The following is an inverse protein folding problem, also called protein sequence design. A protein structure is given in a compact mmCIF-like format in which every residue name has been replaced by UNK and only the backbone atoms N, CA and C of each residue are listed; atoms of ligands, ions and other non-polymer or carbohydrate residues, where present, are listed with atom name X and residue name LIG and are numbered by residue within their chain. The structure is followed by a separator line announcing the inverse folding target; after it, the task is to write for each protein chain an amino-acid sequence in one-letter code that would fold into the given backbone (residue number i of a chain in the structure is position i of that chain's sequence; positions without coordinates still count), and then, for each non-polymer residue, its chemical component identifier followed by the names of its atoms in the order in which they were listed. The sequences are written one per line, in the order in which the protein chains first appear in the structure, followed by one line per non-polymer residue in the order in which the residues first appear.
data_IF_014552665638
#
_entry.id   IF_014552665638
#
_cell.length_a   1.000
_cell.length_b   1.000
_cell.length_c   1.000
_cell.angle_alpha   90.00
_cell.angle_beta   90.00
_cell.angle_gamma   90.00
#
_symmetry.space_group_name_H-M   'P 1'
#
loop_
_entity.id
_entity.type
_entity.pdbx_description
1 polymer ?
#
# COMPACT_ATOMS: atom_id res chain seq x y z
N UNK A 1 -6.96 0.31 -19.07
CA UNK A 1 -5.75 1.54 -18.99
C UNK A 1 -5.57 1.34 -17.10
N UNK A 2 -6.54 1.59 -16.68
CA UNK A 2 -6.96 2.16 -15.20
C UNK A 2 -6.29 0.76 -13.92
N UNK A 3 -6.05 -0.13 -14.58
CA UNK A 3 -5.34 -1.10 -14.00
C UNK A 3 -4.42 -1.40 -14.03
N UNK A 4 -3.39 -1.35 -14.42
CA UNK A 4 -1.75 -1.16 -14.39
C UNK A 4 -1.21 -0.36 -13.21
N UNK A 5 -1.89 0.82 -13.52
CA UNK A 5 -1.89 1.55 -12.29
C UNK A 5 -1.83 1.44 -10.87
N UNK A 6 -3.14 0.92 -11.18
CA UNK A 6 -3.67 0.47 -9.37
C UNK A 6 -2.72 -0.91 -9.10
N UNK A 7 -2.30 -1.98 -10.17
CA UNK A 7 -1.25 -2.71 -10.14
C UNK A 7 0.01 -2.58 -9.51
N UNK A 8 0.42 -1.09 -9.82
CA UNK A 8 1.86 -0.68 -9.72
C UNK A 8 1.41 -0.26 -7.94
N UNK A 9 0.59 0.53 -8.25
CA UNK A 9 0.00 0.61 -6.07
C UNK A 9 0.53 -0.15 -5.11
N UNK A 10 -0.23 -1.56 -5.71
CA UNK A 10 -0.60 -2.31 -5.43
C UNK A 10 0.90 -3.57 -4.73
N UNK A 11 1.92 -3.00 -6.11
CA UNK A 11 3.19 -3.77 -5.66
C UNK A 11 4.35 -3.13 -4.99
N UNK A 12 3.85 -1.46 -5.39
CA UNK A 12 4.51 -0.54 -4.09
C UNK A 12 4.17 -0.73 -2.69
N UNK A 13 3.12 -0.76 -2.53
CA UNK A 13 2.41 -1.31 -0.91
C UNK A 13 3.32 -2.49 -0.38
N UNK A 14 3.07 -3.77 -1.37
CA UNK A 14 4.18 -4.53 -1.23
C UNK A 14 5.60 -4.47 -0.74
N UNK A 15 6.19 -3.52 -1.23
CA UNK A 15 7.77 -3.12 -1.12
C UNK A 15 7.59 -2.64 0.30
N UNK A 16 6.99 -1.78 0.75
CA UNK A 16 6.96 -0.80 1.76
C UNK A 16 6.65 -1.81 2.54
N UNK A 17 5.78 -3.24 2.51
CA UNK A 17 5.98 -4.17 3.93
C UNK A 17 6.66 -5.02 3.85
N UNK A 18 7.95 -5.63 2.34
CA UNK A 18 8.76 -5.96 2.60
C UNK A 18 9.83 -5.35 3.31
N UNK A 19 10.24 -3.93 3.02
CA UNK A 19 10.78 -2.83 3.97
C UNK A 19 10.91 -2.75 5.31
N UNK A 20 9.37 -2.70 5.82
CA UNK A 20 9.06 -2.73 6.94
C UNK A 20 9.61 -4.06 7.83
N UNK A 21 9.53 -5.17 7.33
CA UNK A 21 10.14 -6.51 7.93
C UNK A 21 11.46 -6.66 8.36
N UNK A 22 11.76 -5.99 6.52
CA UNK A 22 13.54 -5.54 6.66
C UNK A 22 14.21 -4.96 7.75
N UNK A 23 13.84 -4.19 8.23
CA UNK A 23 13.86 -2.60 9.10
C UNK A 23 13.71 -3.06 10.27
N UNK A 24 12.93 -3.98 10.89
CA UNK A 24 12.69 -4.89 12.21
C UNK A 24 14.06 -5.98 12.01
N UNK A 25 13.90 -6.47 10.97
CA UNK A 25 15.23 -7.56 11.11
C UNK A 25 16.58 -6.82 11.01
N UNK A 26 16.96 -5.86 10.79
CA UNK A 26 18.25 -4.98 10.56
C UNK A 26 18.86 -5.45 12.01
N UNK A 27 18.46 -4.78 13.28
CA UNK A 27 19.37 -4.31 14.55
C UNK A 27 20.03 -5.63 14.46
N UNK A 28 19.28 -6.84 14.82
CA UNK A 28 20.55 -8.60 15.40
C UNK A 28 21.72 -8.54 14.33
N UNK A 29 21.21 -8.27 13.11
CA UNK A 29 22.35 -8.69 12.03
C UNK A 29 23.13 -7.27 12.07
N UNK A 30 22.69 -6.16 12.22
CA UNK A 30 23.79 -5.16 12.58
C UNK A 30 24.78 -5.40 14.35
N UNK A 31 24.33 -6.15 14.85
CA UNK A 31 25.61 -7.01 15.90
C UNK A 31 26.34 -7.50 15.48
N UNK A 32 26.20 -8.34 14.57
CA UNK A 32 27.28 -9.02 13.74
C UNK A 32 27.36 -8.49 12.65
N UNK A 33 27.60 -7.15 13.02
CA UNK A 33 28.17 -6.35 12.01
C UNK A 33 27.72 -6.58 10.16
N UNK A 34 26.75 -7.44 9.95
CA UNK A 34 26.31 -7.64 8.76
C UNK A 34 24.84 -7.31 8.53
N UNK A 35 24.36 -6.87 7.23
CA UNK A 35 22.92 -6.77 6.73
C UNK A 35 22.14 -7.70 6.63
N UNK A 36 21.38 -8.15 7.12
CA UNK A 36 19.60 -8.95 6.74
C UNK A 36 20.40 -9.23 5.32
N UNK A 37 19.84 -10.67 4.94
CA UNK A 37 20.47 -10.89 3.67
C UNK A 37 18.77 -10.44 2.77
N UNK A 38 18.71 -9.81 1.68
CA UNK A 38 17.75 -8.96 0.44
C UNK A 38 16.75 -10.02 0.43
N UNK A 39 17.36 -11.04 -0.65
CA UNK A 39 17.09 -12.25 -1.46
C UNK A 39 16.20 -12.98 -1.02
N UNK A 40 16.19 -13.25 0.42
CA UNK A 40 15.52 -14.15 1.39
C UNK A 40 14.72 -13.94 1.75
N UNK A 41 14.25 -12.32 2.91
CA UNK A 41 13.20 -11.97 2.24
C UNK A 41 12.40 -11.51 1.13
N UNK A 42 12.99 -10.91 0.54
CA UNK A 42 12.33 -11.22 -1.33
C UNK A 42 11.18 -12.16 -1.37
N UNK A 43 12.13 -13.61 -1.26
CA UNK A 43 11.92 -14.35 -1.95
C UNK A 43 10.46 -14.62 -1.00
N UNK A 44 10.88 -15.11 0.30
CA UNK A 44 9.59 -15.33 1.55
C UNK A 44 8.18 -14.24 1.56
N UNK A 45 8.36 -12.84 1.03
CA UNK A 45 7.57 -12.01 0.72
C UNK A 45 6.30 -12.70 -0.44
N UNK A 46 7.28 -13.01 -1.42
CA UNK A 46 6.93 -13.30 -3.14
C UNK A 46 6.06 -14.67 -2.96
N UNK A 47 6.79 -15.47 -2.05
CA UNK A 47 6.40 -16.49 -2.23
C UNK A 47 4.90 -16.72 -1.00
N UNK A 48 4.93 -15.75 -0.09
CA UNK A 48 4.00 -15.41 0.55
C UNK A 48 2.86 -15.11 -0.32
N UNK A 49 3.40 -14.12 -1.22
CA UNK A 49 1.96 -13.07 -2.26
C UNK A 49 1.77 -14.40 -2.89
N UNK A 50 2.06 -15.21 -3.67
CA UNK A 50 2.06 -15.68 -4.99
C UNK A 50 0.92 -16.99 -4.21
N UNK A 51 1.19 -17.77 -3.30
CA UNK A 51 0.69 -18.46 -2.21
C UNK A 51 -0.97 -17.87 -1.93
N UNK A 52 -0.64 -16.51 -1.36
CA UNK A 52 -2.36 -15.90 -0.75
C UNK A 52 -2.95 -15.79 -2.56
N UNK A 53 -2.55 -15.69 -3.54
CA UNK A 53 -3.04 -15.31 -4.47
C UNK A 53 -3.57 -16.87 -4.96
N UNK A 54 -2.94 -17.90 -4.89
CA UNK A 54 -3.68 -19.34 -5.27
C UNK A 54 -4.61 -19.72 -4.55
N UNK A 55 -4.79 -19.53 -2.91
CA UNK A 55 -5.02 -19.87 -1.90
C UNK A 55 -6.40 -19.58 -1.67
N UNK A 56 -7.82 -19.21 -1.16
CA UNK A 56 -8.55 -18.98 -0.93
C UNK A 56 -8.62 -19.10 0.62
N UNK A 57 -9.28 -18.31 1.65
CA UNK A 57 -9.76 -18.91 2.66
C UNK A 57 -8.38 -18.71 4.08
N UNK A 58 -9.34 -19.92 5.26
CA UNK A 58 -7.93 -19.79 6.34
C UNK A 58 -6.96 -20.44 5.69
N UNK A 59 -7.37 -22.01 4.74
CA UNK A 59 -6.38 -22.39 4.26
C UNK A 59 -4.90 -21.75 3.69
N UNK A 60 -5.59 -20.73 3.08
CA UNK A 60 -4.67 -19.79 2.33
C UNK A 60 -3.47 -19.02 3.19
N UNK A 61 -4.18 -18.63 4.67
CA UNK A 61 -3.40 -18.22 5.57
C UNK A 61 -2.31 -19.03 6.02
N UNK A 62 -2.85 -19.99 6.48
CA UNK A 62 -1.72 -21.35 7.37
C UNK A 62 -0.96 -21.71 6.31
N UNK A 63 -0.96 -22.14 4.83
CA UNK A 63 -0.19 -22.10 3.89
C UNK A 63 0.83 -21.57 3.74
N UNK A 64 0.35 -20.15 3.50
CA UNK A 64 1.36 -18.94 3.13
C UNK A 64 2.00 -18.71 4.26
N UNK A 65 1.90 -18.79 5.58
CA UNK A 65 2.60 -18.62 6.31
C UNK A 65 3.90 -19.39 7.01
N UNK A 66 3.43 -20.96 6.60
CA UNK A 66 3.81 -22.21 6.46
C UNK A 66 5.25 -22.05 5.21
N UNK A 67 4.88 -21.67 4.36
CA UNK A 67 5.89 -21.50 2.81
C UNK A 67 6.87 -20.33 3.07
N UNK A 68 6.34 -19.08 4.05
CA UNK A 68 7.38 -17.87 4.27
C UNK A 68 8.08 -18.70 5.75
N UNK A 69 7.72 -19.06 6.33
CA UNK A 69 8.53 -19.92 7.21
C UNK A 69 9.76 -20.50 6.49
N UNK A 70 8.74 -21.93 5.83
CA UNK A 70 10.25 -22.73 5.61
C UNK A 70 11.24 -21.44 4.28
N UNK A 71 11.10 -21.11 3.67
CA UNK A 71 11.75 -20.12 2.82
C UNK A 71 12.44 -19.17 3.49
N UNK A 72 12.36 -18.52 4.65
CA UNK A 72 13.24 -17.74 5.52
C UNK A 72 13.60 -18.98 6.47
N UNK A 73 13.81 -20.22 6.94
CA UNK A 73 14.38 -20.68 7.33
C UNK A 73 15.53 -21.65 6.27
N UNK A 74 15.05 -21.64 5.58
CA UNK A 74 16.24 -22.43 4.44
C UNK A 74 17.13 -21.30 3.73
N UNK A 75 16.62 -20.41 4.06
CA UNK A 75 17.68 -18.92 3.77
C UNK A 75 19.08 -18.67 4.79
N UNK A 76 18.37 -19.23 5.91
CA UNK A 76 19.62 -19.08 7.16
C UNK A 76 19.14 -18.00 7.92
N UNK A 77 17.44 -17.77 7.39
CA UNK A 77 17.47 -16.67 8.97
C UNK A 77 17.04 -17.63 10.25
N UNK A 78 17.39 -16.96 11.92
CA UNK A 78 17.10 -17.40 12.38
C UNK A 78 15.76 -17.62 12.73
N UNK A 79 15.34 -18.55 13.85
CA UNK A 79 13.91 -19.33 13.72
C UNK A 79 13.41 -17.77 14.39
N UNK A 80 13.00 -17.24 15.15
CA UNK A 80 12.45 -16.33 15.55
C UNK A 80 12.56 -15.51 14.54
N UNK A 81 13.06 -14.96 14.24
CA UNK A 81 12.51 -13.82 12.80
C UNK A 81 11.67 -14.55 12.10
N UNK A 82 12.17 -15.72 11.91
CA UNK A 82 11.20 -16.53 10.58
C UNK A 82 9.88 -16.89 11.45
N UNK A 83 9.28 -17.32 12.21
CA UNK A 83 8.24 -17.09 13.20
C UNK A 83 7.58 -15.53 13.11
N UNK A 84 8.54 -14.20 13.31
CA UNK A 84 7.65 -13.31 13.20
C UNK A 84 7.02 -12.82 12.04
N UNK A 85 8.04 -12.94 10.53
CA UNK A 85 8.27 -12.50 9.35
C UNK A 85 6.56 -13.97 8.52
N UNK A 86 6.43 -15.02 9.12
CA UNK A 86 5.59 -15.90 8.86
C UNK A 86 4.33 -15.41 9.58
N UNK A 87 4.47 -14.99 10.76
CA UNK A 87 2.78 -14.60 11.80
C UNK A 87 2.33 -13.18 10.93
N UNK A 88 3.59 -12.21 10.60
CA UNK A 88 3.58 -11.22 9.80
C UNK A 88 2.60 -11.23 8.87
N UNK A 89 3.17 -12.09 7.44
CA UNK A 89 2.55 -12.53 6.42
C UNK A 89 1.00 -12.78 6.37
N UNK A 90 0.97 -13.20 7.38
CA UNK A 90 -0.23 -14.44 7.54
C UNK A 90 -1.48 -13.15 7.84
N UNK A 91 -1.02 -12.25 9.06
CA UNK A 91 -2.12 -11.86 9.59
C UNK A 91 -2.50 -10.39 8.70
N UNK A 92 -1.16 -10.18 7.52
CA UNK A 92 -1.17 -9.21 6.34
C UNK A 92 -2.08 -9.75 5.41
N UNK A 93 -2.36 -10.85 4.74
CA UNK A 93 -2.94 -11.69 3.58
C UNK A 93 -4.10 -11.89 4.48
N UNK A 94 -4.95 -11.74 5.61
CA UNK A 94 -5.54 -11.91 6.07
C UNK A 94 -6.63 -10.34 6.29
N UNK A 95 -5.83 -9.71 6.13
CA UNK A 95 -6.47 -8.13 6.03
C UNK A 95 -6.28 -7.72 4.64
N UNK A 96 -5.50 -8.15 3.97
CA UNK A 96 -6.16 -7.97 2.56
C UNK A 96 -6.97 -8.69 2.19
N UNK A 97 -7.64 -9.70 2.56
CA UNK A 97 -8.84 -10.54 1.79
C UNK A 97 -10.43 -10.11 2.38
N UNK A 98 -9.96 -9.33 3.99
CA UNK A 98 -11.29 -8.70 4.32
C UNK A 98 -11.51 -7.44 3.73
N UNK A 99 -10.78 -7.25 2.54
CA UNK A 99 -11.08 -5.87 1.81
C UNK A 99 -11.17 -4.62 2.29
N UNK A 100 -11.11 -4.40 3.55
CA UNK A 100 -10.38 -2.72 3.73
C UNK A 100 -9.36 -2.72 4.90
N UNK A 101 -8.30 -2.10 4.85
CA UNK A 101 -7.50 -1.23 6.28
C UNK A 101 -7.15 0.11 5.33
N UNK A 102 -7.58 0.64 5.09
CA UNK A 102 -7.02 1.96 5.37
C UNK A 102 -6.53 2.83 6.21
N UNK A 103 -5.72 2.38 6.68
CA UNK A 103 -4.76 2.69 8.02
C UNK A 103 -3.80 2.00 8.78
N UNK A 104 -4.23 0.27 8.62
CA UNK A 104 -3.33 -0.63 9.28
C UNK A 104 -1.30 -0.75 8.54
N UNK A 105 -1.54 -0.06 7.42
CA UNK A 105 -0.22 -0.07 6.68
C UNK A 105 0.40 1.19 7.34
N UNK A 106 0.07 2.66 7.63
CA UNK A 106 0.49 3.52 8.83
C UNK A 106 0.92 2.75 10.04
N UNK A 107 0.13 1.73 10.83
CA UNK A 107 0.36 1.09 11.85
C UNK A 107 1.64 0.56 11.73
N UNK A 108 1.88 -0.53 11.20
CA UNK A 108 3.02 -1.29 10.59
C UNK A 108 4.41 -0.34 10.04
N UNK A 109 4.43 0.69 9.51
CA UNK A 109 5.21 1.55 9.61
C UNK A 109 5.66 2.49 11.57
N UNK A 110 4.67 2.68 11.74
CA UNK A 110 4.97 3.34 12.73
C UNK A 110 5.61 2.78 13.65
N UNK A 111 5.24 1.33 13.67
CA UNK A 111 5.73 -0.08 14.89
C UNK A 111 6.89 -0.10 14.25
N UNK A 112 7.59 -0.32 12.86
CA UNK A 112 8.84 -0.37 12.81
C UNK A 112 9.75 0.52 12.89
N UNK A 113 9.21 1.53 12.26
CA UNK A 113 10.02 2.86 12.94
C UNK A 113 10.35 3.28 14.20
N UNK A 114 9.19 2.70 15.02
CA UNK A 114 9.68 2.92 16.44
C UNK A 114 10.56 1.74 17.28
N UNK A 115 10.06 1.23 16.96
CA UNK A 115 11.08 -0.43 16.80
C UNK A 115 12.49 -0.05 16.56
N UNK A 116 12.79 0.41 15.29
CA UNK A 116 14.19 0.52 14.30
C UNK A 116 14.43 2.10 15.58
N UNK A 117 13.85 2.72 15.81
CA UNK A 117 14.26 3.55 16.58
C UNK A 117 14.97 3.49 18.00
N UNK A 118 14.04 2.67 18.56
CA UNK A 118 14.64 2.47 19.71
C UNK A 118 15.96 1.22 19.57
N UNK A 119 16.02 0.56 18.72
CA UNK A 119 17.20 -0.32 18.05
C UNK A 119 18.50 0.78 17.87
N UNK A 120 18.04 2.06 16.79
CA UNK A 120 19.41 3.02 16.98
C UNK A 120 19.83 3.37 18.13
N UNK A 121 18.92 3.51 18.84
CA UNK A 121 19.33 4.52 20.26
C UNK A 121 20.35 3.83 21.17
N UNK A 122 20.04 2.24 21.25
CA UNK A 122 21.00 1.34 21.67
C UNK A 122 22.15 1.04 20.71
N UNK A 123 22.29 1.30 19.60
CA UNK A 123 23.65 1.00 18.45
C UNK A 123 24.38 2.73 18.48
N UNK A 124 23.69 3.64 18.82
CA UNK A 124 24.46 4.96 18.70
C UNK A 124 25.93 4.56 19.59
N UNK A 125 26.85 5.07 18.85
CA UNK A 125 27.58 5.81 18.32
C UNK A 125 28.18 5.20 16.75
N UNK A 126 28.11 3.80 16.68
CA UNK A 126 28.25 3.01 15.29
C UNK A 126 28.02 3.28 14.03
N UNK A 127 28.69 2.05 13.32
CA UNK A 127 28.42 2.39 12.09
C UNK A 127 26.90 1.74 11.51
N UNK A 128 26.92 0.91 12.52
CA UNK A 128 25.35 0.19 12.92
C UNK A 128 24.60 1.12 12.64
N UNK A 129 24.20 1.75 13.82
CA UNK A 129 23.19 3.37 14.11
C UNK A 129 22.80 4.01 12.64
N UNK A 130 24.09 4.05 12.10
CA UNK A 130 23.73 5.36 10.90
C UNK A 130 23.29 4.33 9.86
N UNK A 131 23.07 3.04 9.46
CA UNK A 131 22.76 2.22 8.25
C UNK A 131 21.11 2.11 9.35
N UNK A 132 20.82 2.08 10.38
CA UNK A 132 19.36 1.70 10.80
C UNK A 132 18.90 2.94 10.59
N UNK A 133 19.56 4.25 10.81
CA UNK A 133 18.79 5.32 10.29
C UNK A 133 19.12 5.91 9.18
N UNK A 134 19.39 5.14 8.31
CA UNK A 134 19.09 5.81 6.90
C UNK A 134 17.76 4.60 6.31
N UNK A 135 17.76 3.60 7.08
CA UNK A 135 16.76 2.77 6.48
C UNK A 135 15.20 2.95 6.82
N UNK A 136 15.33 3.61 8.35
CA UNK A 136 14.23 4.63 8.98
C UNK A 136 14.17 5.33 7.85
N UNK A 137 14.67 6.73 7.41
CA UNK A 137 14.73 7.75 6.88
C UNK A 137 13.92 7.51 5.48
N UNK A 138 14.67 6.43 4.87
CA UNK A 138 14.16 5.42 3.60
C UNK A 138 12.62 4.88 3.40
N UNK A 139 12.51 3.84 4.53
CA UNK A 139 10.78 4.00 4.52
C UNK A 139 10.05 4.94 5.07
N UNK A 140 10.29 5.85 5.66
CA UNK A 140 9.73 6.46 6.03
C UNK A 140 9.16 7.82 4.66
N UNK A 141 10.24 7.84 3.90
CA UNK A 141 10.27 8.67 2.29
C UNK A 141 9.15 7.77 1.80
N UNK A 142 9.88 6.69 1.57
CA UNK A 142 8.72 5.74 0.97
C UNK A 142 7.34 5.50 0.82
N UNK A 143 6.96 5.26 2.25
CA UNK A 143 5.58 5.58 3.17
C UNK A 143 4.56 6.52 2.55
N UNK A 144 5.27 7.67 3.15
CA UNK A 144 4.89 9.28 2.31
C UNK A 144 4.62 9.30 1.52
N UNK A 145 5.37 8.93 0.40
CA UNK A 145 5.15 8.93 -1.19
C UNK A 145 4.32 7.92 -1.93
N UNK A 146 4.29 6.91 -1.17
CA UNK A 146 3.19 6.09 -1.31
C UNK A 146 1.84 6.55 -1.17
N UNK A 147 1.76 6.80 0.51
CA UNK A 147 0.23 6.91 0.40
C UNK A 147 -0.19 8.60 -0.30
N UNK A 148 0.49 9.31 -1.02
CA UNK A 148 0.07 10.38 -1.50
C UNK A 148 -0.15 9.87 -3.30
N UNK A 149 0.84 9.01 -3.36
CA UNK A 149 0.55 8.27 -4.61
C UNK A 149 -0.82 7.81 -4.71
N UNK A 150 -1.33 6.72 -3.53
CA UNK A 150 -2.44 6.28 -3.64
C UNK A 150 -3.64 7.44 -3.37
N UNK A 151 -3.69 8.48 -2.86
CA UNK A 151 -4.31 9.38 -2.62
C UNK A 151 -4.80 10.10 -3.93
N UNK A 152 -3.81 10.02 -5.13
CA UNK A 152 -3.34 10.93 -6.49
C UNK A 152 -4.53 9.79 -7.06
N UNK A 153 -4.18 8.68 -7.08
CA UNK A 153 -4.10 7.64 -8.00
C UNK A 153 -6.32 7.24 -7.72
N UNK A 154 -6.63 7.52 -6.45
CA UNK A 154 -8.13 7.37 -5.84
C UNK A 154 -8.85 8.30 -6.88
N UNK A 155 -8.51 9.50 -6.99
CA UNK A 155 -9.52 10.69 -7.64
C UNK A 155 -9.66 10.13 -8.70
N UNK A 156 -11.15 10.20 -9.30
CA UNK A 156 -11.75 10.26 -10.85
C UNK A 156 -11.15 11.10 -12.00
N UNK A 157 -10.86 12.55 -11.23
CA UNK A 157 -10.48 13.64 -12.31
C UNK A 157 -9.18 14.20 -12.27
N UNK A 158 -8.17 13.41 -12.66
CA UNK A 158 -6.66 13.76 -11.90
C UNK A 158 -6.42 15.78 -12.99
N UNK A 159 -5.95 16.40 -12.70
CA UNK A 159 -5.14 17.64 -13.00
C UNK A 159 -3.88 17.39 -13.04
N UNK A 160 -4.05 18.12 -13.84
CA UNK A 160 -1.51 18.75 -14.08
C UNK A 160 -1.09 18.93 -12.96
N UNK A 161 -2.11 19.91 -11.96
CA UNK A 161 -1.77 20.16 -11.01
C UNK A 161 -1.11 19.35 -9.87
N UNK A 162 -2.25 18.46 -9.43
CA UNK A 162 -1.86 17.34 -9.07
C UNK A 162 -0.39 16.36 -9.31
N UNK A 163 -0.57 16.63 -10.24
CA UNK A 163 0.93 15.72 -10.91
C UNK A 163 1.74 16.69 -10.68
N UNK A 164 2.12 17.79 -10.63
CA UNK A 164 3.27 18.80 -10.09
C UNK A 164 3.31 18.51 -8.71
N UNK A 165 2.60 19.04 -8.35
CA UNK A 165 2.10 18.82 -6.41
C UNK A 165 2.86 17.69 -6.23
N UNK A 166 2.75 16.25 -6.37
CA UNK A 166 3.31 14.78 -5.85
C UNK A 166 5.03 15.41 -6.81
N UNK A 167 5.33 15.41 -7.57
CA UNK A 167 6.76 15.70 -8.38
C UNK A 167 7.29 16.34 -6.81
N UNK A 168 6.47 17.53 -6.82
CA UNK A 168 7.34 18.51 -5.78
C UNK A 168 7.18 18.05 -4.43
N UNK A 169 6.44 17.30 -4.01
CA UNK A 169 6.47 16.80 -2.71
C UNK A 169 7.80 15.48 -2.81
N UNK A 170 7.30 15.00 -3.91
CA UNK A 170 8.78 14.04 -4.12
C UNK A 170 10.24 14.09 -3.77
N UNK A 171 10.50 15.17 -4.69
CA UNK A 171 11.57 16.32 -4.92
C UNK A 171 12.16 16.61 -3.74
N UNK A 172 10.75 17.49 -2.99
CA UNK A 172 10.97 17.80 -1.64
C UNK A 172 11.86 16.31 -0.78
N UNK A 173 11.09 15.43 -0.20
CA UNK A 173 10.91 14.15 0.41
C UNK A 173 12.70 13.86 -0.09
N UNK A 174 12.61 13.94 -1.08
CA UNK A 174 14.77 13.47 -1.90
C UNK A 174 15.49 14.40 -1.29
N UNK A 175 15.30 15.80 -1.45
CA UNK A 175 15.88 16.67 -1.03
C UNK A 175 16.06 16.69 0.85
N UNK A 176 15.11 16.44 1.58
CA UNK A 176 15.22 16.31 3.14
C UNK A 176 16.22 15.16 3.65
N UNK A 177 15.56 14.24 2.66
CA UNK A 177 16.61 12.86 2.60
C UNK A 177 18.13 12.94 2.59
N UNK A 178 18.11 13.14 1.85
CA UNK A 178 19.80 13.75 1.04
C UNK A 178 20.49 14.49 1.97
N UNK A 179 19.81 16.10 2.40
CA UNK A 179 20.31 16.67 3.60
C UNK A 179 20.43 16.23 5.12
N UNK A 180 19.48 15.15 5.77
CA UNK A 180 19.47 14.03 6.13
C UNK A 180 20.85 13.01 6.38
N UNK A 181 21.14 12.69 5.28
CA UNK A 181 22.43 11.35 5.22
C UNK A 181 23.54 12.09 5.13
N UNK A 182 23.64 13.37 4.45
CA UNK A 182 24.96 13.90 4.11
C UNK A 182 24.90 14.87 5.48
N UNK A 183 24.39 15.53 5.64
CA UNK A 183 24.04 16.16 7.08
C UNK A 183 24.52 15.32 8.32
N UNK A 184 25.40 14.05 8.03
CA UNK A 184 25.67 13.27 9.52
C UNK A 184 26.43 13.62 10.65
N UNK A 185 27.13 14.69 10.52
CA UNK A 185 27.94 15.24 11.79
C UNK A 185 26.87 15.77 12.76
N UNK A 186 25.90 16.60 12.11
CA UNK A 186 24.44 17.34 13.11
C UNK A 186 24.00 15.95 13.28
N UNK A 187 23.32 15.31 12.85
CA UNK A 187 22.38 14.20 13.07
C UNK A 187 23.42 13.38 14.31
N UNK A 188 24.64 12.72 13.80
CA UNK A 188 25.24 12.54 14.74
C UNK A 188 25.40 12.83 16.29
N UNK A 189 25.65 14.17 16.58
CA UNK A 189 25.65 14.84 17.34
C UNK A 189 24.40 15.38 18.29
N UNK A 190 23.17 15.34 17.44
CA UNK A 190 21.97 15.33 17.99
C UNK A 190 21.39 14.14 18.25
N UNK A 191 21.79 13.32 17.56
CA UNK A 191 21.12 12.13 18.13
C UNK A 191 22.02 11.18 18.68
N UNK A 192 23.41 11.87 19.27
CA UNK A 192 24.02 10.97 20.46
C UNK A 192 23.62 11.78 22.05
N UNK A 193 23.42 13.21 21.97
CA UNK A 193 22.45 14.08 23.01
C UNK A 193 21.28 13.10 23.14
N UNK A 194 20.31 13.17 22.44
CA UNK A 194 18.64 12.93 22.36
C UNK A 194 19.49 11.39 22.74
N UNK A 195 19.78 10.58 22.52
CA UNK A 195 20.01 8.80 22.60
C UNK A 195 20.47 8.61 23.75
N UNK A 196 21.33 9.23 24.06
CA UNK A 196 21.73 9.55 25.88
C UNK A 196 20.82 9.75 26.47
N UNK A 197 20.24 10.65 26.57
CA UNK A 197 19.06 11.11 27.95
C UNK A 197 17.71 10.50 27.36
N UNK A 198 17.03 9.81 26.20
CA UNK A 198 16.56 9.22 26.17
C UNK A 198 16.22 7.46 26.11
N UNK A 199 17.83 6.83 25.58
CA UNK A 199 18.14 6.23 25.61
C UNK A 199 18.40 5.48 27.47
N UNK A 200 18.74 5.89 28.25
CA UNK A 200 18.84 6.10 29.97
C UNK A 200 17.39 6.07 30.30
N UNK A 201 16.49 6.82 30.11
CA UNK A 201 15.20 6.93 30.31
C UNK A 201 13.99 5.71 29.89
N UNK A 202 14.65 5.60 28.41
CA UNK A 202 13.79 4.16 28.44
C UNK A 202 14.26 3.02 28.58
N UNK A 203 15.57 2.75 28.69
CA UNK A 203 16.08 1.33 29.55
C UNK A 203 15.59 1.63 30.73
N UNK A 204 15.90 2.68 31.54
CA UNK A 204 15.51 2.11 32.86
C UNK A 204 13.76 2.01 33.31
N UNK A 205 13.49 2.80 32.06
CA UNK A 205 11.56 2.34 31.95
C UNK A 205 11.33 1.22 31.67
N UNK A 206 11.77 0.52 30.41
CA UNK A 206 12.21 -0.76 30.25
C UNK A 206 12.12 -2.16 31.64
N UNK A 207 13.41 -1.79 32.14
CA UNK A 207 13.58 -2.45 32.77
C UNK A 207 12.82 -2.83 33.84
N UNK A 208 12.35 -1.61 34.47
CA UNK A 208 11.67 -1.37 35.79
C UNK A 208 10.44 -2.07 35.32
N UNK A 209 9.41 -2.11 34.03
CA UNK A 209 8.53 -2.35 33.30
C UNK A 209 8.52 -3.67 32.91
N UNK A 210 9.68 -4.57 32.83
CA UNK A 210 10.12 -5.81 32.39
C UNK A 210 10.69 -6.43 33.63
N UNK A 211 11.16 -6.24 34.49
CA UNK A 211 11.68 -6.38 35.32
C UNK A 211 11.00 -7.89 36.26
N UNK A 212 9.99 -8.00 37.19
CA UNK A 212 8.86 -8.65 37.59
C UNK A 212 8.31 -9.71 36.30
N UNK A 213 8.90 -9.46 35.53
CA UNK A 213 8.32 -10.53 34.24
C UNK A 213 9.64 -11.13 33.64
N UNK A 214 10.45 -10.74 34.20
CA UNK A 214 11.92 -11.40 33.56
C UNK A 214 12.34 -12.14 34.17
N UNK A 215 12.54 -12.26 36.00
CA UNK A 215 12.76 -12.86 36.76
C UNK A 215 12.15 -14.20 36.94
N UNK A 216 10.96 -14.46 36.78
CA UNK A 216 10.40 -15.98 37.00
C UNK A 216 10.65 -16.59 35.19
N UNK A 217 10.99 -15.96 34.06
CA UNK A 217 11.27 -16.29 33.09
C UNK A 217 12.55 -17.08 32.95
N UNK A 218 14.01 -16.27 33.40
CA UNK A 218 15.25 -16.55 33.98
C UNK A 218 15.26 -17.87 34.99
N UNK A 219 14.53 -17.88 35.83
CA UNK A 219 14.02 -19.03 36.88
C UNK A 219 13.68 -20.06 36.31
N UNK A 220 12.61 -20.11 35.00
CA UNK A 220 11.89 -21.08 34.05
C UNK A 220 13.21 -21.53 32.75
N UNK A 221 14.06 -20.94 32.17
CA UNK A 221 14.55 -21.27 30.93
C UNK A 221 15.77 -21.89 31.89
N UNK A 222 16.91 -21.28 32.72
CA UNK A 222 17.16 -21.60 33.85
C UNK A 222 17.61 -23.17 34.36
N UNK A 223 16.23 -23.08 34.35
CA UNK A 223 16.14 -24.74 34.75
C UNK A 223 15.58 -25.66 33.66
N UNK A 224 14.71 -25.64 32.70
CA UNK A 224 14.83 -26.19 31.19
C UNK A 224 16.89 -26.54 30.78
N UNK A 225 17.65 -25.43 30.95
CA UNK A 225 18.93 -25.79 30.13
C UNK A 225 19.78 -25.98 30.72
N UNK A 226 19.74 -26.09 32.24
CA UNK A 226 20.26 -26.49 33.62
C UNK A 226 20.08 -27.91 33.55
N UNK A 227 18.48 -28.85 33.36
CA UNK A 227 18.12 -29.86 33.33
C UNK A 227 18.85 -30.57 32.38
N UNK A 228 19.84 -29.89 31.18
CA UNK A 228 20.32 -30.92 30.20
C UNK A 228 21.52 -31.43 30.16
N UNK A 229 22.35 -30.55 30.69
CA UNK A 229 23.81 -30.88 31.16
C UNK A 229 24.73 -31.14 32.11
N UNK A 230 23.77 -31.57 33.25
CA UNK A 230 24.69 -31.93 34.40
C UNK A 230 25.07 -33.57 34.59
N UNK A 231 24.83 -34.40 33.89
CA UNK A 231 25.21 -35.87 33.96
C UNK A 231 25.98 -36.23 32.79
N UNK A 232 26.44 -35.43 32.07
CA UNK A 232 27.32 -36.15 30.68
C UNK A 232 29.06 -35.55 30.17
N UNK A 233 29.26 -34.98 31.05
CA UNK A 233 30.82 -33.86 30.91
C UNK A 233 32.27 -34.25 32.64
N UNK A 234 32.20 -35.80 32.14
CA UNK A 234 33.60 -36.30 32.78
C UNK A 234 34.20 -36.47 31.88
N UNK A 235 35.14 -35.35 31.89
CA UNK A 235 36.15 -35.72 31.60
C UNK A 235 36.70 -36.37 29.89
N UNK A 236 36.84 -35.88 28.36
CA UNK A 236 37.63 -35.86 27.38
C UNK A 236 38.35 -34.75 27.38
N UNK A 237 39.53 -34.78 27.50
CA UNK A 237 40.55 -34.28 26.99
C UNK A 237 40.78 -33.65 25.10
N UNK A 238 40.03 -33.51 24.92
CA UNK A 238 39.79 -33.98 23.35
C UNK A 238 40.33 -32.27 23.00
N UNK A 239 42.06 -32.98 22.59
CA UNK A 239 43.15 -32.65 21.84
C UNK A 239 42.14 -31.51 20.63
N UNK A 240 42.88 -30.13 20.68
CA UNK A 240 42.26 -29.01 19.80
C UNK A 240 42.24 -29.28 18.38
N UNK A 241 41.33 -30.34 18.04
CA UNK A 241 41.01 -29.98 16.19
C UNK A 241 40.03 -28.82 16.60
N UNK A 242 40.85 -28.07 15.51
CA UNK A 242 39.94 -26.58 15.43
C UNK A 242 39.03 -27.16 14.15
N UNK A 243 37.78 -27.06 14.96
CA UNK A 243 36.42 -27.46 14.37
C UNK A 243 36.45 -26.24 12.88
N UNK A 244 36.54 -27.08 11.64
CA UNK A 244 36.17 -26.54 10.57
C UNK A 244 35.06 -25.12 10.57
N UNK A 245 35.87 -24.06 11.41
CA UNK A 245 35.04 -23.07 11.18
C UNK A 245 34.22 -22.83 9.46
N UNK A 246 33.17 -23.35 9.45
CA UNK A 246 32.34 -23.47 8.06
C UNK A 246 32.27 -21.82 7.53
N UNK A 247 33.55 -22.32 6.63
CA UNK A 247 33.83 -20.91 5.67
C UNK A 247 32.45 -20.68 5.01
N UNK A 248 31.52 -19.72 5.53
CA UNK A 248 30.28 -19.32 5.71
C UNK A 248 30.22 -18.07 4.11
N UNK A 249 30.18 -19.22 2.98
CA UNK A 249 30.61 -19.20 1.68
C UNK A 249 30.77 -17.34 1.86
N UNK A 250 32.12 -17.28 1.48
CA UNK A 250 32.18 -15.38 1.28
C UNK A 250 31.34 -15.22 0.59
N UNK A 251 29.69 -15.11 0.97
CA UNK A 251 28.52 -14.10 -0.03
C UNK A 251 28.81 -12.79 -0.20
N UNK A 252 29.57 -12.38 -1.51
CA UNK A 252 29.59 -10.90 -1.90
C UNK A 252 29.04 -10.24 -0.85
N UNK A 253 29.79 -9.52 0.06
CA UNK A 253 28.94 -8.83 0.67
C UNK A 253 28.93 -7.44 0.33
N UNK A 254 27.53 -7.06 -0.20
CA UNK A 254 27.59 -5.88 -1.13
C UNK A 254 27.60 -5.00 0.11
N UNK A 255 28.69 -4.16 0.05
CA UNK A 255 29.09 -2.64 1.04
C UNK A 255 27.51 -2.51 0.83
N UNK A 256 27.19 -1.31 2.08
CA UNK A 256 26.02 -0.30 1.92
C UNK A 256 25.95 0.71 0.40
N UNK A 257 26.90 0.84 0.07
CA UNK A 257 26.98 1.45 -0.71
C UNK A 257 26.17 0.70 -2.56
N UNK A 258 26.78 -0.12 -2.08
CA UNK A 258 26.38 -1.41 -3.53
C UNK A 258 24.47 -1.28 -3.05
N UNK A 259 24.12 -1.77 -1.90
CA UNK A 259 22.86 -1.81 -1.66
C UNK A 259 22.03 -0.51 -2.04
N UNK A 260 23.14 0.41 -1.89
CA UNK A 260 22.32 1.78 -2.32
C UNK A 260 22.36 1.89 -3.45
N UNK A 261 23.24 1.29 -4.78
CA UNK A 261 23.32 1.83 -5.87
C UNK A 261 22.34 0.77 -6.31
N UNK A 262 21.95 -0.65 -5.65
CA UNK A 262 20.85 -1.36 -5.96
C UNK A 262 19.25 -0.72 -6.36
N UNK A 263 19.04 -0.20 -4.84
CA UNK A 263 17.89 0.48 -4.85
C UNK A 263 17.85 1.20 -5.57
N UNK A 264 18.87 2.54 -5.97
CA UNK A 264 19.14 3.57 -6.65
C UNK A 264 18.55 3.14 -8.80
N UNK A 265 19.57 2.20 -8.76
CA UNK A 265 18.75 1.37 -9.99
C UNK A 265 17.48 0.89 -9.77
N UNK A 266 16.92 0.27 -8.74
CA UNK A 266 15.16 -0.24 -8.91
C UNK A 266 14.47 1.21 -9.13
N UNK A 267 14.75 1.91 -8.55
CA UNK A 267 13.82 3.39 -8.34
C UNK A 267 13.70 4.10 -9.59
N UNK A 268 15.04 3.90 -10.07
CA UNK A 268 15.73 5.06 -11.45
C UNK A 268 14.68 4.02 -12.63
N UNK A 269 14.58 3.18 -12.69
CA UNK A 269 14.25 1.86 -13.66
C UNK A 269 12.73 2.30 -13.08
N UNK A 270 12.19 2.64 -12.08
CA UNK A 270 10.72 2.60 -12.06
C UNK A 270 10.29 3.79 -12.22
N UNK A 271 11.16 4.84 -12.00
CA UNK A 271 10.97 6.40 -12.40
C UNK A 271 11.14 6.39 -13.70
N UNK A 272 11.84 5.97 -14.78
CA UNK A 272 12.01 5.80 -16.62
C UNK A 272 11.06 5.40 -17.04
N UNK A 273 10.57 3.82 -16.35
CA UNK A 273 9.03 3.46 -17.04
C UNK A 273 8.00 4.31 -16.81
N UNK A 274 8.17 5.22 -15.53
CA UNK A 274 6.97 6.53 -15.59
C UNK A 274 7.13 7.31 -16.48
N UNK A 275 8.37 7.39 -16.97
CA UNK A 275 8.87 8.86 -18.05
C UNK A 275 8.51 8.04 -19.15
N UNK A 276 8.71 7.12 -19.21
CA UNK A 276 8.73 6.51 -20.61
C UNK A 276 7.03 5.86 -21.47
N UNK A 277 6.38 5.86 -20.50
CA UNK A 277 5.55 5.73 -20.53
C UNK A 277 4.50 7.15 -20.44
N UNK A 278 4.78 7.84 -20.43
CA UNK A 278 4.42 9.68 -20.52
C UNK A 278 4.63 10.03 -21.54
N UNK A 279 6.16 10.13 -22.73
CA UNK A 279 6.33 10.45 -23.31
C UNK A 279 5.87 9.90 -24.64
N UNK A 280 5.74 8.41 -24.97
CA UNK A 280 4.90 7.30 -25.70
C UNK A 280 3.21 7.96 -25.83
N UNK A 281 2.85 8.90 -25.09
CA UNK A 281 1.51 9.46 -25.02
C UNK A 281 1.11 10.86 -25.58
N UNK A 282 2.49 11.37 -25.44
CA UNK A 282 2.34 12.80 -26.14
C UNK A 282 2.21 12.90 -28.04
N UNK A 283 2.66 11.55 -28.12
CA UNK A 283 2.69 11.56 -29.63
C UNK A 283 1.30 11.04 -30.14
N UNK A 284 0.65 10.07 -29.46
CA UNK A 284 -0.72 9.42 -30.22
C UNK A 284 -2.08 10.78 -29.64
N UNK A 285 -1.50 11.34 -28.76
CA UNK A 285 -2.50 12.67 -28.35
C UNK A 285 -2.59 14.14 -29.40
N UNK A 286 -0.88 14.23 -30.05
CA UNK A 286 -0.93 15.20 -30.64
C UNK A 286 -1.39 15.21 -31.98
N UNK A 287 -1.59 13.33 -32.49
CA UNK A 287 -2.57 13.09 -34.24
C UNK A 287 -3.69 13.68 -33.69
N UNK A 288 -4.67 13.19 -32.40
CA UNK A 288 -5.68 13.06 -32.44
C UNK A 288 -6.78 14.66 -31.76
N UNK A 289 -5.43 15.31 -31.89
CA UNK A 289 -6.33 16.77 -31.34
C UNK A 289 -6.41 17.97 -32.48
N UNK A 290 -5.26 17.45 -33.83
CA UNK A 290 -6.06 18.63 -35.09
C UNK A 290 -7.19 18.28 -35.68
N UNK A 291 -7.93 17.07 -35.75
CA UNK A 291 -9.66 16.81 -36.07
C UNK A 291 -10.45 17.32 -35.45
N UNK A 292 -10.16 17.89 -34.20
CA UNK A 292 -11.40 18.33 -33.48
C UNK A 292 -11.93 19.77 -33.58
N UNK A 293 -12.05 20.37 -34.20
CA UNK A 293 -12.96 21.53 -34.90
C UNK A 293 -13.22 21.90 -36.11
N UNK A 294 -13.52 20.95 -36.94
CA UNK A 294 -14.37 20.99 -38.14
C UNK A 294 -14.50 19.44 -39.03
N UNK A 295 -15.64 18.82 -37.67
CA UNK A 295 -16.47 17.80 -38.77
C UNK A 295 -17.67 17.86 -38.13
N UNK A 296 -18.34 18.59 -38.52
CA UNK A 296 -19.93 17.94 -38.84
C UNK A 296 -20.26 16.69 -39.43
N UNK A 297 -21.22 16.32 -38.51
CA UNK A 297 -21.38 14.70 -38.42
C UNK A 297 -22.08 14.45 -39.44
N UNK A 298 -21.53 14.43 -40.91
CA UNK A 298 -22.13 13.36 -41.51
C UNK A 298 -22.15 12.07 -41.10
N UNK A 299 -23.37 11.79 -41.17
CA UNK A 299 -24.29 10.53 -40.63
C UNK A 299 -23.52 9.54 -42.05
N UNK A 300 -22.50 8.52 -41.99
CA UNK A 300 -21.83 7.93 -42.63
C UNK A 300 -23.14 6.80 -42.77
N UNK A 301 -23.47 5.87 -44.26
CA UNK A 301 -24.10 5.15 -44.54
C UNK A 301 -23.77 3.69 -44.30
N UNK A 302 -23.88 3.34 -43.06
CA UNK A 302 -24.06 1.68 -42.77
C UNK A 302 -24.76 1.21 -42.67
N UNK A 303 -25.89 0.63 -43.72
CA UNK A 303 -27.33 0.22 -42.70
C UNK A 303 -26.67 -0.91 -41.68
N UNK A 304 -27.30 -0.63 -40.38
CA UNK A 304 -27.46 -2.29 -39.88
C UNK A 304 -28.64 -2.86 -40.27
N UNK A 305 -28.45 -3.68 -40.85
CA UNK A 305 -29.57 -5.05 -41.19
C UNK A 305 -29.54 -5.67 -39.81
N UNK A 306 -30.57 -5.25 -38.93
CA UNK A 306 -31.47 -6.28 -37.71
C UNK A 306 -32.12 -5.12 -37.04
N UNK A 307 -33.51 -5.13 -36.78
CA UNK A 307 -34.34 -4.25 -36.24
C UNK A 307 -34.40 -4.24 -34.56
N UNK A 308 -33.33 -4.38 -33.90
CA UNK A 308 -33.52 -4.55 -32.68
C UNK A 308 -32.60 -3.91 -31.80
N UNK A 309 -31.41 -2.68 -32.30
CA UNK A 309 -30.28 -1.86 -31.64
C UNK A 309 -31.14 -0.88 -31.17
N UNK A 310 -32.08 -0.40 -31.57
CA UNK A 310 -33.01 0.92 -30.65
C UNK A 310 -33.35 1.21 -29.67
N UNK A 311 -33.62 -0.11 -29.43
CA UNK A 311 -34.57 -0.34 -27.68
C UNK A 311 -33.13 -0.24 -26.73
N UNK A 312 -31.76 -0.47 -26.71
CA UNK A 312 -30.72 -1.00 -26.08
C UNK A 312 -30.63 0.93 -25.63
N UNK A 313 -30.13 1.82 -26.73
CA UNK A 313 -30.02 3.04 -26.86
C UNK A 313 -31.05 3.53 -25.89
N UNK A 314 -32.29 3.72 -25.83
CA UNK A 314 -33.91 4.38 -25.18
C UNK A 314 -33.19 4.05 -23.83
N UNK A 315 -33.04 2.61 -23.47
CA UNK A 315 -32.93 2.51 -22.15
C UNK A 315 -31.51 2.87 -21.65
N UNK A 316 -30.90 3.65 -22.17
CA UNK A 316 -29.23 4.17 -22.01
C UNK A 316 -29.96 5.84 -21.83
N UNK A 317 -30.96 6.20 -22.39
CA UNK A 317 -31.42 7.62 -22.32
C UNK A 317 -31.85 7.94 -20.90
N UNK A 318 -32.81 7.52 -19.98
CA UNK A 318 -33.23 7.59 -19.20
C UNK A 318 -32.11 7.44 -17.94
N UNK A 319 -31.02 6.63 -18.09
CA UNK A 319 -30.12 6.34 -17.06
C UNK A 319 -29.08 7.53 -17.19
N UNK A 320 -28.79 7.84 -18.49
CA UNK A 320 -27.67 9.19 -18.92
C UNK A 320 -28.80 10.63 -18.29
N UNK A 321 -30.12 10.73 -18.72
CA UNK A 321 -30.48 11.71 -18.12
C UNK A 321 -30.58 11.60 -16.02
N UNK A 322 -30.87 10.87 -15.75
CA UNK A 322 -30.16 10.84 -14.42
C UNK A 322 -28.92 11.16 -13.25
N UNK A 323 -28.51 10.32 -14.12
CA UNK A 323 -26.61 10.81 -13.82
C UNK A 323 -26.32 12.05 -14.22
N UNK A 324 -26.95 12.84 -15.45
CA UNK A 324 -27.01 14.11 -15.73
C UNK A 324 -27.62 14.99 -14.77
N UNK A 325 -28.53 14.68 -14.00
CA UNK A 325 -29.08 15.45 -13.49
C UNK A 325 -28.40 15.30 -11.73
N UNK A 326 -28.33 14.43 -11.72
CA UNK A 326 -27.30 14.00 -10.10
C UNK A 326 -25.86 14.85 -10.11
N UNK A 327 -24.97 15.27 -11.30
CA UNK A 327 -24.27 16.25 -11.38
C UNK A 327 -24.83 17.29 -11.06
N UNK A 328 -26.19 17.81 -12.01
CA UNK A 328 -26.80 18.88 -11.91
C UNK A 328 -27.11 19.59 -10.36
N UNK A 329 -27.51 18.80 -9.48
CA UNK A 329 -28.34 19.05 -8.58
C UNK A 329 -27.01 19.19 -7.28
N UNK A 330 -25.76 17.99 -7.75
CA UNK A 330 -24.62 17.77 -6.45
C UNK A 330 -24.25 19.62 -6.50
N UNK A 331 -23.65 19.71 -7.74
CA UNK A 331 -23.60 21.28 -7.77
C UNK A 331 -24.21 22.35 -7.47
N UNK A 332 -25.37 22.05 -7.17
CA UNK A 332 -26.57 22.90 -6.76
C UNK A 332 -26.14 22.65 -4.54
N UNK A 333 -25.54 21.54 -4.46
CA UNK A 333 -25.38 21.22 -2.84
C UNK A 333 -26.94 20.51 -3.10
N UNK A 334 -27.73 19.93 -3.71
CA UNK A 334 -29.12 18.78 -3.60
C UNK A 334 -28.55 17.41 -4.03
N UNK A 335 -27.33 16.79 -3.96
CA UNK A 335 -27.07 15.86 -4.73
C UNK A 335 -27.61 14.80 -4.04
N UNK A 336 -27.64 13.16 -4.47
CA UNK A 336 -28.40 12.66 -3.81
C UNK A 336 -27.11 11.83 -2.78
N UNK A 337 -27.88 11.90 -1.09
CA UNK A 337 -27.15 10.98 -0.51
C UNK A 337 -26.86 9.40 -1.21
N UNK A 338 -25.38 8.80 -0.54
CA UNK A 338 -25.34 7.07 -0.61
C UNK A 338 -26.52 6.45 -0.29
N UNK A 339 -26.98 6.44 0.26
CA UNK A 339 -28.30 5.76 1.54
C UNK A 339 -29.48 6.14 0.97
N UNK A 340 -29.73 7.03 0.39
CA UNK A 340 -30.99 7.59 0.24
C UNK A 340 -31.05 6.85 -1.74
N UNK A 341 -33.00 6.77 -1.27
CA UNK A 341 -33.60 5.88 -2.83
C UNK A 341 -33.89 7.64 -3.73
N UNK A 342 -33.49 6.96 -4.95
CA UNK A 342 -34.19 7.82 -6.04
C UNK A 342 -35.28 8.50 -5.43
N UNK A 343 -36.58 7.60 -4.95
CA UNK A 343 -37.42 8.31 -4.80
C UNK A 343 -37.63 9.24 -3.59
N UNK A 344 -36.69 9.18 -2.41
CA UNK A 344 -36.56 9.88 -1.50
C UNK A 344 -36.00 11.16 -1.80
N UNK A 345 -34.83 11.28 -2.49
CA UNK A 345 -34.04 12.11 -2.67
C UNK A 345 -35.27 12.87 -4.42
N UNK A 346 -35.68 12.75 -4.76
CA UNK A 346 -37.49 13.58 -5.65
C UNK A 346 -37.82 14.14 -4.14
N UNK A 347 -38.54 13.19 -3.31
CA UNK A 347 -39.55 13.82 -2.22
C UNK A 347 -38.96 14.95 -1.71
N UNK A 348 -37.41 14.94 -1.36
CA UNK A 348 -36.60 16.17 -0.51
C UNK A 348 -36.40 17.31 -1.30
N UNK A 349 -36.55 17.17 -3.02
CA UNK A 349 -36.79 18.09 -3.73
C UNK A 349 -37.64 18.88 -3.98
N UNK A 350 -39.04 18.50 -3.30
CA UNK A 350 -40.38 19.13 -3.35
C UNK A 350 -41.47 18.59 -4.39
N UNK A 351 -40.74 17.71 -4.77
CA UNK A 351 -41.79 16.83 -6.21
C UNK A 351 -42.67 16.81 -5.84
N UNK A 352 -43.89 17.20 -6.38
CA UNK A 352 -45.63 16.57 -6.33
C UNK A 352 -45.62 15.20 -6.45
N UNK A 353 -46.15 14.36 -5.84
CA UNK A 353 -46.24 12.93 -5.43
C UNK A 353 -46.49 12.16 -6.71
N UNK A 354 -47.36 12.66 -7.60
CA UNK A 354 -47.97 12.08 -9.05
C UNK A 354 -46.61 12.00 -10.08
N UNK A 355 -45.64 13.22 -9.98
CA UNK A 355 -44.54 13.24 -11.18
C UNK A 355 -43.51 12.55 -10.53
N UNK A 356 -43.31 12.43 -9.05
CA UNK A 356 -42.23 11.75 -8.42
C UNK A 356 -42.75 9.99 -8.53
N UNK A 357 -43.64 9.76 -8.29
CA UNK A 357 -44.22 7.82 -8.33
C UNK A 357 -43.75 7.74 -10.02
N UNK A 358 -44.03 8.68 -10.85
CA UNK A 358 -43.94 8.04 -12.10
C UNK A 358 -42.53 8.20 -12.60
N UNK A 359 -41.83 9.29 -11.98
CA UNK A 359 -40.46 9.38 -12.55
C UNK A 359 -39.81 7.75 -11.64
N UNK A 360 -40.01 7.82 -10.56
CA UNK A 360 -39.26 6.69 -9.69
C UNK A 360 -39.72 5.41 -10.41
N UNK A 361 -40.59 5.16 -10.77
CA UNK A 361 -41.29 3.86 -11.25
C UNK A 361 -40.95 3.56 -12.74
N UNK A 362 -40.57 4.60 -13.45
CA UNK A 362 -39.94 4.78 -15.14
C UNK A 362 -38.04 4.47 -14.91
N UNK A 363 -37.74 4.74 -13.73
CA UNK A 363 -36.07 4.70 -13.44
C UNK A 363 -36.01 3.06 -12.78
N UNK A 364 -36.74 2.65 -11.97
CA UNK A 364 -36.88 1.64 -11.25
C UNK A 364 -37.03 0.39 -12.67
N UNK A 365 -37.59 0.27 -13.33
CA UNK A 365 -38.33 -0.32 -14.76
C UNK A 365 -36.61 -0.40 -15.49
N UNK A 366 -36.52 0.71 -15.41
CA UNK A 366 -34.84 0.59 -16.62
C UNK A 366 -33.88 0.41 -15.73
N UNK A 367 -34.00 0.38 -14.52
CA UNK A 367 -32.51 0.05 -13.61
C UNK A 367 -32.64 -1.75 -13.99
N UNK A 368 -33.54 -2.12 -12.82
CA UNK A 368 -33.78 -3.17 -12.30
C UNK A 368 -34.58 -4.15 -12.99
N UNK A 369 -35.68 -4.13 -13.98
CA UNK A 369 -36.75 -5.08 -14.71
C UNK A 369 -36.09 -5.13 -16.21
N UNK A 370 -34.92 -4.44 -16.44
CA UNK A 370 -34.64 -4.54 -18.04
C UNK A 370 -35.52 -4.07 -18.97
N UNK A 371 -36.76 -3.71 -18.45
CA UNK A 371 -37.99 -2.89 -19.51
C UNK A 371 -37.78 -2.40 -19.93
N UNK A 372 -38.78 -2.36 -21.29
CA UNK A 372 -38.58 -1.10 -22.02
C UNK A 372 -39.38 -0.40 -22.12
N UNK A 373 -38.64 0.83 -22.53
CA UNK A 373 -39.82 2.52 -21.72
C UNK A 373 -39.77 3.06 -23.69
N UNK A 374 -41.36 3.10 -23.90
CA UNK A 374 -41.59 3.59 -25.00
C UNK A 374 -40.79 4.74 -25.05
N UNK A 375 -40.69 5.48 -26.63
CA UNK A 375 -40.27 7.18 -26.76
C UNK A 375 -40.84 7.79 -26.27
N UNK A 376 -42.07 8.21 -26.12
CA UNK A 376 -42.81 8.78 -25.28
C UNK A 376 -42.60 9.08 -23.96
N UNK A 377 -42.49 7.73 -23.11
CA UNK A 377 -42.03 7.85 -21.56
C UNK A 377 -40.78 8.26 -21.50
N UNK A 378 -40.23 7.64 -22.63
CA UNK A 378 -38.41 8.09 -22.03
C UNK A 378 -38.27 9.81 -22.53
N UNK A 379 -38.60 10.75 -23.67
CA UNK A 379 -38.91 12.00 -23.68
C UNK A 379 -39.77 12.60 -22.55
N UNK A 380 -41.19 11.98 -22.05
CA UNK A 380 -42.01 12.47 -20.61
C UNK A 380 -40.72 12.84 -19.53
N UNK A 381 -39.98 11.45 -19.26
CA UNK A 381 -39.18 11.44 -18.50
C UNK A 381 -37.68 12.48 -18.48
N UNK A 382 -37.24 12.94 -19.78
CA UNK A 382 -36.51 13.90 -19.90
C UNK A 382 -36.68 15.17 -20.19
N UNK A 383 -37.94 15.37 -20.23
CA UNK A 383 -38.68 16.66 -20.02
C UNK A 383 -38.64 16.73 -18.44
N UNK A 384 -39.04 16.04 -17.55
CA UNK A 384 -39.83 16.74 -16.73
C UNK A 384 -38.36 16.44 -15.67
N UNK A 385 -37.44 15.35 -15.74
CA UNK A 385 -36.35 15.54 -14.97
C UNK A 385 -35.30 16.77 -15.49
N UNK A 386 -36.04 17.62 -16.31
CA UNK A 386 -35.00 18.73 -16.68
C UNK A 386 -35.99 20.13 -16.44
N UNK A 387 -37.14 20.12 -16.30
CA UNK A 387 -37.85 21.15 -15.83
C UNK A 387 -37.43 20.83 -14.22
N UNK A 388 -36.92 20.02 -13.16
CA UNK A 388 -36.58 20.17 -11.68
C UNK A 388 -35.68 21.45 -11.45
N UNK A 389 -35.89 22.25 -10.55
CA UNK A 389 -34.88 23.32 -10.60
C UNK A 389 -34.62 22.59 -8.81
N UNK A 390 -33.53 23.22 -8.67
CA UNK A 390 -32.64 22.98 -6.94
C UNK A 390 -33.98 23.93 -5.86
N UNK A 391 -34.27 23.65 -4.92
CA UNK A 391 -34.81 24.31 -3.84
C UNK A 391 -34.21 26.20 -4.05
N UNK A 392 -34.75 27.26 -4.04
CA UNK A 392 -34.35 28.38 -3.80
C UNK A 392 -34.60 28.17 -2.03
N UNK A 393 -33.01 28.54 -1.68
CA UNK A 393 -32.64 28.67 -0.38
C UNK A 393 -33.42 29.75 0.21
N UNK A 394 -34.73 29.36 0.93
CA UNK A 394 -35.09 30.51 1.74
C UNK A 394 -34.42 30.86 2.77
#
# INVERSE_FOLDING_TARGET
MRDRKMEAVKLATLLLEVSVIYVLAAPPYLMEGVLPPVLPHLLAVLAGTAAARLLSGNAGMAVTSLLALFAAWATGLPFIHTAVLAAWIGWRMKSFAEREPAGTEWLAVFISIAYSLCAFMMMLPGEAGQVIYLLIVCQLVFAVLLRNARMLYRQPARSKAQDLAFLRLAGGLLGITALLVFGKPVVAWAGGFAGMSFGAAFYTLITRLTAPAWVPLEMFFGRVFRSGDTDAIKSEEVSGEEMPVMEVAEGIQWGPAAMGAVLLLLGGAVLISIFRSRYKKGQDQLFVRTVGEAEEIRPDKTPPTGRDQSLGFLRHQVRREVYRFGRRMRRAGFGRSPEETFREWLERLGLEPEKRNRLNRLYTRVRYAEEEVSMDEAEWFRRTIRSIRPPSGE
#
